data_IF_451456108958
#
_entry.id   IF_451456108958
#
_cell.length_a   1.000
_cell.length_b   1.000
_cell.length_c   1.000
_cell.angle_alpha   90.00
_cell.angle_beta   90.00
_cell.angle_gamma   90.00
#
_symmetry.space_group_name_H-M   'P 1'
#
loop_
_entity.id
_entity.type
_entity.pdbx_description
1 polymer ?
#
# COMPACT_ATOMS: atom_id res chain seq x y z
N UNK A 1 -18.39 -32.10 -16.85
CA UNK A 1 -19.12 -31.64 -15.11
C UNK A 1 -18.34 -30.83 -14.30
N UNK A 2 -17.71 -31.14 -14.27
CA UNK A 2 -16.58 -30.82 -13.01
C UNK A 2 -15.99 -28.62 -13.63
N UNK A 3 -15.81 -28.45 -14.69
CA UNK A 3 -15.59 -27.23 -15.20
C UNK A 3 -16.93 -26.73 -15.05
N UNK A 4 -18.10 -27.06 -15.45
CA UNK A 4 -19.38 -26.32 -15.19
C UNK A 4 -19.46 -25.82 -13.99
N UNK A 5 -19.15 -26.97 -12.46
CA UNK A 5 -19.24 -26.40 -11.40
C UNK A 5 -18.20 -25.65 -10.79
N UNK A 6 -17.26 -25.45 -11.68
CA UNK A 6 -16.25 -24.06 -11.15
C UNK A 6 -16.49 -23.26 -11.73
N UNK A 7 -17.08 -22.77 -13.03
CA UNK A 7 -17.56 -22.10 -13.52
C UNK A 7 -18.79 -21.51 -12.80
N UNK A 8 -19.38 -21.90 -12.16
CA UNK A 8 -20.54 -21.51 -11.22
C UNK A 8 -20.46 -21.31 -10.04
N UNK A 9 -19.08 -21.91 -9.26
CA UNK A 9 -18.67 -21.72 -7.90
C UNK A 9 -17.92 -19.88 -7.84
N UNK A 10 -17.51 -19.61 -9.19
CA UNK A 10 -16.74 -18.61 -9.31
C UNK A 10 -17.50 -17.59 -10.07
N UNK A 11 -18.85 -17.39 -9.84
CA UNK A 11 -19.88 -16.44 -10.46
C UNK A 11 -20.41 -16.68 -11.37
N UNK A 12 -20.13 -17.62 -12.65
CA UNK A 12 -20.90 -17.60 -13.59
C UNK A 12 -20.42 -17.34 -15.03
N UNK A 13 -20.90 -16.72 -15.76
CA UNK A 13 -20.89 -16.00 -16.80
C UNK A 13 -21.26 -14.59 -16.42
N UNK A 14 -21.90 -14.27 -15.28
CA UNK A 14 -22.19 -12.73 -15.11
C UNK A 14 -20.93 -11.77 -15.20
N UNK A 15 -20.73 -10.66 -15.57
CA UNK A 15 -20.02 -9.74 -15.47
C UNK A 15 -19.51 -9.57 -14.39
N UNK A 16 -17.93 -8.83 -14.23
CA UNK A 16 -17.70 -8.22 -13.09
C UNK A 16 -17.94 -7.03 -13.04
N UNK A 17 -18.68 -6.01 -12.05
CA UNK A 17 -19.18 -4.54 -12.18
C UNK A 17 -19.13 -4.01 -11.42
N UNK A 18 -17.80 -3.05 -11.46
CA UNK A 18 -17.12 -1.97 -9.99
C UNK A 18 -17.76 -0.53 -10.67
N UNK A 19 -18.66 -0.39 -9.46
CA UNK A 19 -18.87 0.70 -9.87
C UNK A 19 -18.20 2.07 -8.86
N UNK A 20 -18.13 3.38 -9.94
CA UNK A 20 -17.21 4.78 -9.21
C UNK A 20 -17.75 4.40 -7.46
N UNK A 21 -19.13 4.50 -6.96
CA UNK A 21 -19.92 4.74 -5.93
C UNK A 21 -19.30 3.96 -4.84
N UNK A 22 -18.74 2.45 -4.77
CA UNK A 22 -18.27 1.26 -4.20
C UNK A 22 -17.21 1.59 -3.48
N UNK A 23 -16.36 2.79 -4.15
CA UNK A 23 -14.77 2.82 -3.68
C UNK A 23 -13.82 1.75 -3.62
N UNK A 24 -14.03 0.88 -4.22
CA UNK A 24 -13.37 -0.53 -4.89
C UNK A 24 -12.70 -0.84 -5.76
N UNK A 25 -11.32 -1.63 -5.83
CA UNK A 25 -10.57 -1.64 -7.09
C UNK A 25 -11.03 -3.04 -7.12
N UNK A 26 -11.11 -4.20 -7.71
CA UNK A 26 -10.84 -5.86 -8.59
C UNK A 26 -8.88 -6.39 -8.36
N UNK A 27 -9.04 -6.85 -7.55
CA UNK A 27 -7.71 -7.68 -7.84
C UNK A 27 -7.10 -9.04 -8.04
N UNK A 28 -7.09 -9.05 -9.45
CA UNK A 28 -7.17 -9.98 -10.17
C UNK A 28 -5.70 -11.34 -9.59
N UNK A 29 -6.65 -12.58 -10.05
CA UNK A 29 -5.71 -14.18 -9.66
C UNK A 29 -6.39 -14.90 -11.10
N UNK A 30 -5.11 -14.83 -11.93
CA UNK A 30 -5.04 -15.60 -12.86
C UNK A 30 -4.48 -16.76 -12.60
N UNK A 31 -5.16 -18.12 -12.91
CA UNK A 31 -4.75 -19.86 -12.73
C UNK A 31 -4.16 -20.25 -13.94
N UNK A 32 -3.84 -19.73 -14.99
CA UNK A 32 -3.11 -20.14 -15.97
C UNK A 32 -1.78 -18.87 -16.35
N UNK A 33 -0.50 -19.50 -17.10
CA UNK A 33 0.21 -18.86 -17.36
C UNK A 33 1.99 -19.66 -16.16
N UNK A 34 2.88 -19.31 -16.92
CA UNK A 34 4.01 -19.04 -16.19
C UNK A 34 3.87 -19.37 -14.82
N UNK A 35 4.98 -19.78 -14.13
CA UNK A 35 5.09 -19.86 -12.12
C UNK A 35 5.73 -18.25 -11.97
N UNK A 36 5.40 -17.57 -11.02
CA UNK A 36 5.95 -16.50 -10.72
C UNK A 36 7.93 -16.80 -10.23
N UNK A 37 8.58 -16.05 -11.16
CA UNK A 37 9.54 -16.48 -10.50
C UNK A 37 10.22 -16.30 -8.88
N UNK A 38 11.39 -16.77 -8.34
CA UNK A 38 11.54 -17.49 -6.99
C UNK A 38 11.97 -15.82 -6.03
N UNK A 39 11.12 -15.91 -5.36
CA UNK A 39 11.19 -14.92 -4.50
C UNK A 39 10.28 -13.45 -5.08
N UNK A 40 9.25 -13.58 -5.97
CA UNK A 40 8.28 -12.60 -6.54
C UNK A 40 6.91 -13.12 -5.74
N UNK A 41 6.20 -12.82 -4.86
CA UNK A 41 4.83 -12.95 -4.57
C UNK A 41 3.73 -12.53 -5.27
N UNK A 42 3.75 -11.39 -6.66
CA UNK A 42 2.85 -11.11 -7.15
C UNK A 42 3.16 -10.84 -8.43
N UNK A 43 2.52 -11.08 -9.51
CA UNK A 43 2.82 -11.09 -10.85
C UNK A 43 3.12 -9.44 -11.89
N UNK A 44 4.11 -9.30 -12.28
CA UNK A 44 4.30 -7.75 -12.75
C UNK A 44 2.88 -7.87 -13.83
N UNK A 45 2.85 -6.20 -14.36
CA UNK A 45 2.06 -5.88 -15.03
C UNK A 45 2.54 -6.13 -16.40
N UNK A 46 1.96 -6.37 -17.62
CA UNK A 46 2.36 -7.05 -18.92
C UNK A 46 0.83 -7.07 -19.84
N UNK A 47 1.33 -6.59 -20.90
CA UNK A 47 0.53 -6.62 -22.13
C UNK A 47 -1.02 -4.90 -21.90
N UNK A 48 -0.21 -4.22 -20.80
CA UNK A 48 -1.31 -3.04 -20.54
C UNK A 48 -1.50 -2.17 -21.49
N UNK A 49 -0.71 -1.69 -22.66
CA UNK A 49 -0.44 -0.75 -23.85
C UNK A 49 -1.68 -1.37 -24.82
N UNK A 50 -2.99 -0.44 -25.08
CA UNK A 50 -3.75 -0.91 -25.69
C UNK A 50 -3.10 -0.69 -27.42
N UNK A 51 -1.95 -0.10 -27.64
CA UNK A 51 -1.50 0.07 -28.66
C UNK A 51 -0.62 -1.07 -29.72
N UNK A 52 -0.41 -1.86 -28.46
CA UNK A 52 0.23 -3.64 -28.75
C UNK A 52 -0.50 -4.14 -28.71
N UNK A 53 -1.65 -4.21 -30.47
CA UNK A 53 -2.75 -5.14 -30.43
C UNK A 53 -2.46 -6.55 -30.57
N UNK A 54 -1.00 -7.63 -29.92
CA UNK A 54 -0.77 -8.62 -30.03
C UNK A 54 -0.35 -9.60 -29.19
N UNK A 55 -0.13 -8.54 -27.80
CA UNK A 55 -0.23 -8.62 -26.22
C UNK A 55 -1.70 -7.97 -25.31
N UNK A 56 -1.98 -6.92 -26.22
CA UNK A 56 -2.79 -5.82 -25.24
C UNK A 56 -4.06 -7.25 -24.62
N UNK A 57 -4.17 -7.44 -23.74
CA UNK A 57 -5.08 -8.51 -22.71
C UNK A 57 -6.33 -7.76 -22.41
N UNK A 58 -6.49 -6.11 -22.50
CA UNK A 58 -8.03 -5.57 -22.66
C UNK A 58 -8.50 -5.59 -21.15
N UNK A 59 -7.41 -5.81 -19.81
CA UNK A 59 -7.67 -5.56 -18.31
C UNK A 59 -8.41 -7.44 -18.38
N UNK A 60 -7.42 -8.37 -18.75
CA UNK A 60 -7.38 -10.14 -18.42
C UNK A 60 -8.93 -10.55 -19.24
N UNK A 61 -9.36 -9.65 -20.03
CA UNK A 61 -10.61 -10.14 -20.88
C UNK A 61 -10.23 -10.87 -21.65
N UNK A 62 -8.88 -11.25 -22.56
CA UNK A 62 -8.09 -11.80 -23.43
C UNK A 62 -6.83 -12.36 -22.49
N UNK A 63 -7.37 -14.02 -22.35
CA UNK A 63 -6.46 -14.39 -21.92
C UNK A 63 -5.31 -15.24 -22.94
N UNK A 64 -5.82 -15.35 -24.12
CA UNK A 64 -4.78 -15.17 -25.17
C UNK A 64 -3.53 -14.24 -25.22
N UNK A 65 -3.83 -13.36 -24.88
CA UNK A 65 -3.23 -11.78 -25.41
C UNK A 65 -2.21 -11.57 -23.94
N UNK A 66 -3.31 -11.93 -23.31
CA UNK A 66 -1.98 -12.52 -21.84
C UNK A 66 -1.25 -13.43 -21.72
N UNK A 67 -1.33 -14.44 -22.17
CA UNK A 67 -0.25 -15.37 -22.38
C UNK A 67 0.78 -15.01 -22.92
N UNK A 68 0.36 -14.68 -24.18
CA UNK A 68 1.40 -13.97 -25.53
C UNK A 68 2.29 -12.94 -25.30
N UNK A 69 1.90 -11.69 -23.63
CA UNK A 69 2.61 -11.11 -23.25
C UNK A 69 3.61 -11.57 -22.20
N UNK A 70 3.21 -12.97 -22.25
CA UNK A 70 4.22 -13.26 -21.08
C UNK A 70 3.80 -13.19 -19.74
N UNK A 71 2.35 -13.48 -19.21
CA UNK A 71 1.56 -13.00 -18.24
C UNK A 71 1.94 -14.18 -17.70
N UNK A 72 2.04 -13.87 -15.73
CA UNK A 72 2.13 -15.18 -14.97
C UNK A 72 0.96 -15.52 -14.11
N UNK A 73 0.75 -16.76 -13.97
CA UNK A 73 -0.47 -17.28 -12.91
C UNK A 73 -0.03 -16.77 -11.30
N UNK A 74 -0.78 -16.48 -10.79
CA UNK A 74 -1.00 -15.91 -8.99
C UNK A 74 -1.64 -14.47 -9.74
N UNK A 75 -1.60 -14.03 -8.10
CA UNK A 75 -2.00 -13.06 -7.91
C UNK A 75 -1.36 -11.13 -8.81
N UNK A 76 -1.95 -10.72 -9.41
CA UNK A 76 -2.04 -9.85 -10.82
C UNK A 76 -0.99 -8.06 -9.62
N UNK A 77 -0.45 -7.94 -9.96
CA UNK A 77 -0.13 -5.90 -9.28
C UNK A 77 -1.08 -5.37 -9.88
N UNK A 78 -1.27 -5.60 -11.56
CA UNK A 78 -2.74 -4.71 -12.12
C UNK A 78 -3.68 -5.03 -11.43
N UNK A 79 -4.45 -3.91 -11.09
CA UNK A 79 -6.22 -4.31 -10.64
C UNK A 79 -6.67 -3.33 -11.62
N UNK A 80 -8.47 -3.73 -11.30
CA UNK A 80 -9.36 -3.64 -12.44
C UNK A 80 -9.95 -2.32 -11.50
N UNK A 81 -10.04 -1.11 -12.18
CA UNK A 81 -10.50 -0.02 -11.51
C UNK A 81 -12.23 0.20 -11.87
N UNK A 82 -13.31 1.30 -11.94
CA UNK A 82 -14.20 1.23 -12.45
C UNK A 82 -14.20 0.46 -13.97
N UNK A 83 -15.48 -0.46 -14.04
CA UNK A 83 -16.04 -0.81 -15.31
C UNK A 83 -16.75 -1.50 -14.85
N UNK A 84 -16.60 -2.28 -16.35
CA UNK A 84 -17.84 -3.63 -16.65
C UNK A 84 -16.93 -4.85 -17.27
N UNK A 85 -16.05 -5.96 -16.85
CA UNK A 85 -15.40 -6.60 -17.09
C UNK A 85 -15.76 -7.93 -17.62
N UNK A 86 -15.89 -8.91 -18.61
CA UNK A 86 -15.88 -9.92 -18.95
C UNK A 86 -14.96 -10.64 -18.78
N UNK A 87 -14.69 -11.64 -17.47
CA UNK A 87 -13.97 -12.21 -17.28
C UNK A 87 -14.51 -14.20 -17.75
N UNK A 88 -12.72 -14.83 -18.07
CA UNK A 88 -13.34 -16.43 -18.33
C UNK A 88 -12.93 -16.60 -16.70
N UNK A 89 -13.82 -17.03 -16.15
CA UNK A 89 -13.88 -17.75 -14.70
C UNK A 89 -13.33 -18.92 -14.59
N UNK A 90 -12.40 -19.94 -15.52
CA UNK A 90 -11.44 -20.37 -15.62
C UNK A 90 -10.01 -20.10 -15.14
N UNK A 91 -9.69 -18.72 -16.22
CA UNK A 91 -8.69 -17.91 -16.80
C UNK A 91 -8.63 -17.02 -15.09
N UNK A 92 -8.90 -16.68 -14.37
CA UNK A 92 -9.30 -15.61 -13.46
C UNK A 92 -10.46 -15.33 -12.67
N UNK A 93 -9.85 -14.97 -11.51
CA UNK A 93 -10.89 -14.89 -10.15
C UNK A 93 -10.51 -12.77 -9.92
N UNK A 94 -11.81 -12.50 -9.44
CA UNK A 94 -11.51 -11.35 -9.06
C UNK A 94 -12.31 -11.28 -7.79
N UNK A 95 -11.07 -10.31 -6.73
CA UNK A 95 -11.65 -10.31 -5.44
C UNK A 95 -11.58 -8.34 -5.04
N UNK A 96 -12.74 -8.09 -4.85
CA UNK A 96 -13.36 -6.56 -4.58
C UNK A 96 -12.76 -6.42 -2.98
N UNK A 97 -11.71 -5.32 -3.26
CA UNK A 97 -11.21 -4.83 -2.29
C UNK A 97 -11.43 -3.03 -2.30
N UNK A 98 -11.36 -2.73 -1.01
CA UNK A 98 -11.86 -0.62 -0.69
C UNK A 98 -10.37 -0.15 -1.54
N UNK A 99 -10.67 0.99 -2.20
CA UNK A 99 -9.35 2.25 -2.45
C UNK A 99 -8.80 2.40 -1.29
N UNK A 100 -7.30 2.37 -1.26
CA UNK A 100 -6.96 2.95 -0.49
C UNK A 100 -6.91 4.87 -0.32
N UNK A 101 -7.32 5.17 1.14
CA UNK A 101 -8.26 6.26 1.07
C UNK A 101 -6.94 7.42 1.91
N UNK A 102 -6.07 8.50 1.42
CA UNK A 102 -5.54 9.30 2.41
C UNK A 102 -6.18 10.56 2.88
N UNK A 103 -6.33 10.34 4.10
CA UNK A 103 -7.43 11.68 4.77
C UNK A 103 -6.45 13.32 4.40
N UNK A 104 -7.24 14.39 4.79
CA UNK A 104 -6.63 15.67 4.64
C UNK A 104 -5.85 15.75 5.96
N UNK A 105 -4.78 16.16 6.19
CA UNK A 105 -4.29 16.41 6.99
C UNK A 105 -2.82 15.29 7.40
N UNK A 106 -2.91 14.42 6.46
CA UNK A 106 -2.21 13.01 6.11
C UNK A 106 -1.60 12.91 5.20
N UNK A 107 -0.32 12.24 4.80
CA UNK A 107 -0.23 11.15 3.73
C UNK A 107 0.24 10.18 3.83
N UNK A 108 0.64 9.24 2.63
CA UNK A 108 0.62 7.95 2.46
C UNK A 108 1.52 7.60 2.05
N UNK A 109 2.70 6.97 3.19
CA UNK A 109 4.25 6.20 2.57
C UNK A 109 3.70 5.00 2.19
N UNK A 110 4.19 5.09 1.23
CA UNK A 110 4.11 2.95 0.18
C UNK A 110 5.60 2.67 0.49
N UNK A 111 5.09 1.25 1.54
CA UNK A 111 5.98 0.23 1.70
C UNK A 111 5.53 -0.43 0.43
N UNK A 112 6.17 -1.11 -0.72
CA UNK A 112 6.24 -2.00 -1.85
C UNK A 112 7.32 -2.91 -1.22
N UNK A 113 6.39 -4.17 -1.59
CA UNK A 113 6.75 -5.82 -0.97
C UNK A 113 7.25 -6.00 -2.83
N UNK A 114 7.13 -5.29 -3.29
CA UNK A 114 7.60 -5.99 -5.14
C UNK A 114 7.74 -4.84 -6.03
N UNK A 115 8.87 -5.17 -7.12
CA UNK A 115 9.17 -4.61 -7.94
C UNK A 115 11.27 -4.63 -8.11
N UNK A 116 11.47 -3.87 -8.89
CA UNK A 116 12.72 -4.28 -9.13
C UNK A 116 13.60 -3.34 -8.02
N UNK A 117 14.57 -3.78 -7.57
CA UNK A 117 15.99 -3.83 -6.44
C UNK A 117 16.07 -2.55 -6.89
N UNK A 118 15.82 -0.98 -6.34
CA UNK A 118 15.84 0.13 -6.63
C UNK A 118 17.37 0.61 -5.85
N UNK A 119 17.82 1.85 -6.14
CA UNK A 119 18.98 2.67 -5.61
C UNK A 119 18.54 3.28 -4.63
N UNK A 120 18.96 2.87 -3.15
CA UNK A 120 18.55 3.35 -1.96
C UNK A 120 19.21 4.98 -2.22
N UNK A 121 18.14 5.77 -1.58
CA UNK A 121 18.76 7.06 -1.56
C UNK A 121 18.70 7.74 0.05
N UNK A 122 18.61 6.90 1.16
CA UNK A 122 18.52 6.88 2.58
C UNK A 122 19.52 7.39 3.11
N UNK A 123 21.07 7.50 2.61
CA UNK A 123 22.34 7.31 3.11
C UNK A 123 22.60 6.39 4.19
N UNK A 124 23.72 6.95 4.75
CA UNK A 124 24.38 6.23 5.81
C UNK A 124 23.46 5.93 6.89
N UNK A 125 22.74 6.92 7.67
CA UNK A 125 22.17 6.53 8.98
C UNK A 125 21.27 5.24 9.20
N UNK A 126 21.03 5.02 10.09
CA UNK A 126 20.25 4.20 10.57
C UNK A 126 18.90 4.12 9.73
N UNK A 127 18.41 2.96 9.28
CA UNK A 127 17.19 2.65 8.71
C UNK A 127 16.68 1.45 8.71
N UNK A 128 15.77 1.12 8.82
CA UNK A 128 14.25 0.18 8.71
C UNK A 128 13.80 -0.39 7.01
N UNK A 129 14.32 0.20 6.40
CA UNK A 129 14.26 -0.10 4.87
C UNK A 129 15.13 0.77 3.75
N UNK A 130 14.64 0.84 3.04
CA UNK A 130 15.22 1.01 1.73
C UNK A 130 14.76 2.53 0.90
N UNK A 131 15.32 3.16 1.17
CA UNK A 131 14.45 4.60 0.53
C UNK A 131 14.31 5.18 -1.42
N UNK A 132 13.54 4.77 -2.11
CA UNK A 132 13.26 3.84 -3.15
C UNK A 132 12.72 4.69 -4.48
N UNK A 133 13.08 4.56 -5.56
CA UNK A 133 11.83 5.67 -6.27
C UNK A 133 10.15 4.79 -5.82
N UNK A 134 9.26 5.68 -6.63
CA UNK A 134 8.36 4.78 -7.00
C UNK A 134 7.74 3.65 -7.89
N UNK A 135 7.28 2.79 -7.50
CA UNK A 135 7.17 1.15 -8.42
C UNK A 135 8.31 0.61 -7.75
N UNK A 136 9.52 1.04 -7.18
CA UNK A 136 10.66 0.23 -6.74
C UNK A 136 10.55 -0.41 -5.30
N UNK A 137 11.38 -1.80 -5.04
CA UNK A 137 10.55 -2.93 -4.18
C UNK A 137 11.67 -1.62 -2.98
N UNK A 138 10.73 -1.60 -2.01
CA UNK A 138 11.38 -0.35 -0.65
C UNK A 138 10.04 0.53 0.17
N UNK A 139 10.37 1.52 0.45
CA UNK A 139 9.69 2.74 1.07
C UNK A 139 9.97 3.44 -0.21
N UNK A 140 9.46 3.89 -0.14
CA UNK A 140 8.90 5.03 -1.39
C UNK A 140 9.27 6.23 -1.22
N UNK A 141 9.83 7.03 -1.90
CA UNK A 141 10.58 8.74 -1.41
C UNK A 141 9.29 9.46 -2.00
N UNK A 142 8.30 9.29 -2.46
CA UNK A 142 7.42 10.03 -2.75
C UNK A 142 6.32 9.35 -2.08
N UNK A 143 5.31 10.49 -0.84
CA UNK A 143 4.12 9.47 -0.57
C UNK A 143 3.37 10.27 -1.32
N UNK A 144 2.06 9.43 -0.93
CA UNK A 144 0.69 9.54 -1.84
C UNK A 144 0.01 11.04 -0.86
N UNK A 145 -0.19 12.03 -1.47
CA UNK A 145 -1.03 13.18 -1.04
C UNK A 145 -2.93 12.76 -0.76
N UNK A 146 -3.74 13.25 -0.29
CA UNK A 146 -4.88 13.09 0.80
C UNK A 146 -5.43 12.99 -0.96
N UNK A 147 -6.62 11.85 -1.01
CA UNK A 147 -6.98 11.46 -2.36
C UNK A 147 -7.28 9.76 -2.29
N UNK A 148 -8.03 9.40 -2.98
CA UNK A 148 -7.84 8.01 -2.85
C UNK A 148 -7.28 7.27 -3.90
N UNK A 149 -6.79 5.87 -3.91
CA UNK A 149 -5.73 4.79 -4.75
C UNK A 149 -6.21 3.98 -4.87
N UNK A 150 -6.15 3.45 -6.21
CA UNK A 150 -6.63 2.17 -6.40
C UNK A 150 -4.94 1.73 -6.32
N UNK A 151 -4.51 0.67 -5.05
CA UNK A 151 -3.53 0.58 -4.45
C UNK A 151 -3.94 -0.53 -4.50
N UNK A 152 -3.07 -1.49 -4.62
CA UNK A 152 -3.32 -3.32 -4.40
C UNK A 152 -2.22 -3.30 -3.15
N UNK A 153 -2.77 -3.58 -1.77
CA UNK A 153 -2.62 -3.63 -0.56
C UNK A 153 -1.50 -5.27 -0.63
N UNK A 154 -2.17 -6.09 -1.38
CA UNK A 154 -1.05 -7.46 -1.47
C UNK A 154 0.29 -7.12 -1.80
N UNK A 155 0.40 -5.91 -2.89
CA UNK A 155 1.61 -5.62 -3.26
C UNK A 155 2.68 -4.57 -2.32
N UNK A 156 2.11 -4.14 -1.35
CA UNK A 156 2.90 -3.14 -0.01
C UNK A 156 1.58 -3.44 0.83
N UNK A 157 2.14 -2.17 1.78
CA UNK A 157 1.09 -1.21 2.74
C UNK A 157 1.39 0.19 2.58
N UNK A 158 0.52 0.97 3.01
CA UNK A 158 0.18 2.17 2.83
C UNK A 158 0.38 3.11 4.38
N UNK A 159 1.43 3.75 5.01
CA UNK A 159 1.48 4.06 6.18
C UNK A 159 1.12 5.49 6.37
N UNK A 160 -0.15 5.51 7.06
CA UNK A 160 -0.16 6.99 7.35
C UNK A 160 0.20 8.11 8.22
N UNK A 161 1.00 8.66 7.91
CA UNK A 161 1.40 9.76 8.30
C UNK A 161 1.11 11.51 8.70
N UNK A 162 1.33 11.61 10.04
CA UNK A 162 0.60 12.80 10.41
C UNK A 162 0.86 14.55 9.27
N UNK A 163 0.62 15.62 8.84
CA UNK A 163 1.40 16.26 8.55
C UNK A 163 0.35 17.76 9.20
N UNK A 164 -0.39 17.16 10.35
CA UNK A 164 -0.94 18.68 10.97
C UNK A 164 -0.11 18.61 12.16
N UNK A 165 0.14 19.88 12.71
CA UNK A 165 0.20 19.74 14.30
C UNK A 165 -0.10 18.87 15.39
N UNK A 166 0.90 18.37 16.52
CA UNK A 166 0.96 17.64 16.95
C UNK A 166 1.29 17.70 18.37
N UNK A 167 0.47 17.43 19.76
CA UNK A 167 0.97 17.86 20.63
C UNK A 167 1.47 16.67 21.64
N UNK A 168 2.65 16.53 21.64
CA UNK A 168 2.91 15.65 22.94
C UNK A 168 3.01 16.19 24.27
N UNK A 169 2.42 14.95 25.04
CA UNK A 169 2.39 15.69 26.55
C UNK A 169 3.14 14.36 27.53
N UNK A 170 3.92 15.20 28.07
CA UNK A 170 4.86 14.20 28.83
C UNK A 170 4.15 15.01 30.48
N UNK A 171 2.54 14.40 30.73
CA UNK A 171 1.63 14.48 31.72
C UNK A 171 1.43 12.86 32.50
N UNK A 172 0.47 12.80 33.62
CA UNK A 172 -0.10 11.62 33.75
C UNK A 172 -1.66 11.87 33.80
N UNK A 173 -2.42 12.74 33.15
CA UNK A 173 -3.63 12.95 33.47
C UNK A 173 -3.99 13.38 31.76
N UNK A 174 -3.28 13.49 30.94
CA UNK A 174 -4.12 14.06 29.49
C UNK A 174 -3.43 13.33 28.72
N UNK A 175 -4.09 12.44 27.69
CA UNK A 175 -3.64 11.98 26.94
C UNK A 175 -4.13 12.83 25.37
N UNK A 176 -3.69 13.26 24.36
CA UNK A 176 -3.79 14.20 23.25
C UNK A 176 -5.13 13.38 22.46
N UNK A 177 -5.74 13.47 21.40
CA UNK A 177 -6.17 13.38 20.81
C UNK A 177 -5.68 11.74 19.71
N UNK A 178 -4.54 11.92 19.75
CA UNK A 178 -3.55 10.67 19.00
C UNK A 178 -3.14 10.07 20.00
N UNK A 179 -2.74 9.00 20.05
CA UNK A 179 -2.30 8.17 20.95
C UNK A 179 -0.51 7.98 20.98
N UNK A 180 0.05 9.02 20.65
CA UNK A 180 1.06 9.52 20.44
C UNK A 180 1.97 9.30 21.79
N UNK A 181 1.66 9.58 22.96
CA UNK A 181 1.95 10.37 24.11
C UNK A 181 1.50 9.02 25.27
N UNK A 182 0.31 8.10 24.98
CA UNK A 182 -0.21 7.46 25.72
C UNK A 182 0.88 7.07 27.07
N UNK A 183 2.16 6.42 26.36
CA UNK A 183 3.45 6.23 27.66
C UNK A 183 4.07 7.34 28.10
N UNK A 184 4.01 8.58 27.48
CA UNK A 184 4.83 9.56 28.64
C UNK A 184 4.24 9.99 29.47
N UNK A 185 5.63 10.10 30.19
CA UNK A 185 5.12 10.59 31.87
C UNK A 185 6.00 12.07 32.12
N UNK A 186 5.58 12.56 33.35
CA UNK A 186 6.33 13.29 33.63
C UNK A 186 7.90 13.58 33.56
N UNK A 187 8.79 14.00 33.25
CA UNK A 187 9.99 14.34 33.49
C UNK A 187 10.35 14.82 34.74
N UNK A 188 11.19 13.44 35.24
CA UNK A 188 11.59 13.64 36.82
C UNK A 188 13.18 14.40 36.80
N UNK A 189 13.41 16.08 37.46
CA UNK A 189 14.86 15.86 37.57
C UNK A 189 15.61 16.05 38.85
N UNK A 190 16.79 15.67 39.39
CA UNK A 190 17.54 15.89 40.77
C UNK A 190 18.57 17.10 40.63
N UNK A 191 17.85 18.16 41.06
CA UNK A 191 18.95 19.07 42.01
C UNK A 191 19.93 18.86 42.11
N UNK A 192 21.25 19.36 42.85
CA UNK A 192 22.18 19.67 43.54
C UNK A 192 21.96 19.11 44.84
N UNK A 193 20.63 19.73 45.50
CA UNK A 193 20.58 19.97 46.94
C UNK A 193 19.63 18.49 46.87
N UNK A 194 19.58 17.45 46.36
CA UNK A 194 18.74 16.41 46.02
C UNK A 194 17.19 16.44 45.81
N UNK A 195 16.69 17.48 45.82
CA UNK A 195 15.09 17.72 45.41
C UNK A 195 14.47 17.49 44.06
N UNK A 196 13.62 16.98 43.98
CA UNK A 196 13.33 15.30 42.82
C UNK A 196 12.53 16.57 41.97
N UNK A 197 12.30 17.61 41.65
CA UNK A 197 10.96 18.09 40.87
C UNK A 197 10.23 17.67 39.62
N UNK A 198 9.23 17.15 39.53
CA UNK A 198 8.70 16.80 38.45
C UNK A 198 8.42 17.67 36.88
N UNK A 199 8.10 17.83 35.95
CA UNK A 199 7.71 18.65 34.92
C UNK A 199 7.11 18.44 34.16
N UNK A 200 5.88 18.74 34.18
CA UNK A 200 4.98 18.91 32.87
C UNK A 200 5.82 19.43 31.94
N UNK A 201 5.55 18.59 30.39
CA UNK A 201 5.99 18.94 29.32
C UNK A 201 5.72 19.12 28.07
N UNK A 202 5.31 20.16 27.41
CA UNK A 202 4.81 20.12 26.00
C UNK A 202 5.13 20.04 24.72
N UNK A 203 5.45 19.27 23.97
CA UNK A 203 6.43 19.76 22.62
C UNK A 203 5.17 19.84 21.46
N UNK A 204 5.13 20.59 20.78
CA UNK A 204 4.55 20.82 19.48
C UNK A 204 6.07 20.21 18.27
N UNK A 205 4.87 19.04 17.57
CA UNK A 205 5.80 18.25 16.63
C UNK A 205 4.92 18.80 15.03
N UNK A 206 5.57 18.97 14.45
CA UNK A 206 5.20 18.90 12.78
C UNK A 206 6.12 17.81 11.88
N UNK A 207 5.41 17.59 10.98
CA UNK A 207 5.82 16.51 9.90
C UNK A 207 5.83 17.10 8.66
N UNK A 208 7.03 17.91 8.12
CA UNK A 208 6.55 18.04 6.13
C UNK A 208 6.56 16.86 5.44
N UNK A 209 5.37 16.97 5.29
CA UNK A 209 5.21 15.74 4.61
C UNK A 209 6.48 15.26 3.23
N UNK A 210 6.59 16.38 2.84
CA UNK A 210 8.17 15.66 2.13
C UNK A 210 8.98 14.89 2.74
N UNK A 211 9.00 15.02 4.05
CA UNK A 211 10.09 13.97 5.03
C UNK A 211 9.10 13.06 5.66
N UNK A 212 8.15 12.53 5.18
CA UNK A 212 6.99 11.62 5.42
C UNK A 212 7.69 10.23 5.51
N UNK A 213 8.44 10.00 3.74
CA UNK A 213 8.77 8.76 3.75
C UNK A 213 10.54 8.61 4.82
N UNK A 214 10.93 9.07 5.11
CA UNK A 214 12.01 9.34 5.81
C UNK A 214 11.94 8.69 7.11
N UNK A 215 10.62 9.37 7.83
CA UNK A 215 10.28 9.11 9.53
C UNK A 215 9.76 7.52 9.11
N UNK A 216 9.03 7.03 8.31
CA UNK A 216 8.63 5.95 8.21
C UNK A 216 9.93 4.77 7.65
N UNK A 217 10.67 5.28 7.01
CA UNK A 217 12.18 4.40 6.70
C UNK A 217 12.90 4.35 8.24
N UNK A 218 12.91 5.49 8.36
CA UNK A 218 14.12 5.63 10.08
C UNK A 218 13.23 4.85 11.28
N UNK A 219 11.76 5.08 11.39
CA UNK A 219 11.14 4.35 12.73
C UNK A 219 10.06 3.32 12.57
N UNK A 220 9.88 2.98 11.15
CA UNK A 220 8.85 1.97 10.77
C UNK A 220 7.53 2.40 10.92
N UNK A 221 6.63 1.82 10.99
CA UNK A 221 5.11 2.05 11.47
C UNK A 221 5.01 2.86 12.91
N UNK A 222 4.66 4.20 12.23
CA UNK A 222 4.21 5.18 13.73
C UNK A 222 3.41 4.88 14.15
N UNK A 223 2.74 4.05 15.39
CA UNK A 223 1.87 3.83 15.99
C UNK A 223 1.83 4.73 17.04
#
# INVERSE_FOLDING_TARGET
RQMAHTIAERGGFTPVVIKGADDAIGVVTVHDGASLPQGELIAPIVGDDPNVKATYHNNFQDPEAFLAAGGNRGRQLQVLVEGTYYINRLFATIELIAKTVVEVGHVGVVVSYTGAAGADTSGLEYKHGELVARGERGVWNEPLLPGKYAFNTYAGKVIMVPTTNFILKWTKEETGSHRFDENLSEVSLITKDAFEPKLPLSVVVHIDYRKAPLVVQRFGDVK
#
